data_IF_302535963858
#
_entry.id   IF_302535963858
#
_cell.length_a   1.000
_cell.length_b   1.000
_cell.length_c   1.000
_cell.angle_alpha   90.00
_cell.angle_beta   90.00
_cell.angle_gamma   90.00
#
_symmetry.space_group_name_H-M   'P 1'
#
loop_
_entity.id
_entity.type
_entity.pdbx_description
1 polymer ?
#
# COMPACT_ATOMS: atom_id res chain seq x y z
N UNK A 1 17.07 -23.28 -13.59
CA UNK A 1 16.09 -23.47 -14.54
C UNK A 1 14.75 -22.33 -13.88
N UNK A 2 14.73 -21.18 -14.53
CA UNK A 2 13.81 -19.90 -13.51
C UNK A 2 12.66 -20.19 -14.91
N UNK A 3 11.26 -21.02 -14.35
CA UNK A 3 9.98 -21.17 -15.35
C UNK A 3 9.59 -19.48 -15.66
N UNK A 4 9.12 -19.22 -16.66
CA UNK A 4 8.60 -17.97 -17.87
C UNK A 4 7.89 -17.52 -16.78
N UNK A 5 7.12 -18.19 -15.56
CA UNK A 5 6.20 -17.19 -15.02
C UNK A 5 6.63 -16.80 -13.80
N UNK A 6 7.86 -16.97 -13.34
CA UNK A 6 8.30 -15.57 -12.52
C UNK A 6 9.19 -14.42 -13.15
N UNK A 7 9.42 -14.13 -14.32
CA UNK A 7 9.59 -13.63 -14.81
C UNK A 7 8.14 -12.13 -14.54
N UNK A 8 6.95 -13.00 -15.65
CA UNK A 8 5.81 -12.35 -15.27
C UNK A 8 5.10 -11.35 -14.56
N UNK A 9 5.57 -11.75 -13.18
CA UNK A 9 5.46 -11.01 -11.79
C UNK A 9 5.94 -9.79 -11.56
N UNK A 10 7.35 -10.03 -12.12
CA UNK A 10 8.18 -8.64 -11.54
C UNK A 10 7.81 -7.94 -13.10
N UNK A 11 7.65 -8.52 -14.44
CA UNK A 11 7.59 -7.75 -15.28
C UNK A 11 5.89 -7.20 -15.68
N UNK A 12 4.83 -7.45 -14.64
CA UNK A 12 3.29 -7.05 -14.53
C UNK A 12 3.48 -6.11 -13.58
N UNK A 13 4.63 -5.35 -12.42
CA UNK A 13 4.46 -4.67 -11.06
C UNK A 13 5.76 -3.82 -11.40
N UNK A 14 6.63 -3.30 -12.29
CA UNK A 14 7.23 -1.94 -12.72
C UNK A 14 6.28 -1.66 -13.99
N UNK A 15 6.01 -1.79 -14.88
CA UNK A 15 5.93 -1.85 -16.75
C UNK A 15 4.59 -1.62 -17.16
N UNK A 16 3.23 -1.50 -16.30
CA UNK A 16 1.94 -1.61 -16.84
C UNK A 16 0.63 -0.54 -16.79
N UNK A 17 0.43 0.51 -17.28
CA UNK A 17 -0.81 1.31 -17.10
C UNK A 17 -1.70 0.00 -16.89
N UNK A 18 -2.83 -0.28 -15.91
CA UNK A 18 -4.00 -0.87 -15.69
C UNK A 18 -5.14 -0.78 -16.45
N UNK A 19 -5.10 0.40 -17.65
CA UNK A 19 -5.90 0.72 -18.78
C UNK A 19 -5.57 -0.09 -19.69
N UNK A 20 -4.01 -0.63 -19.83
CA UNK A 20 -3.63 -1.65 -20.89
C UNK A 20 -4.18 -3.04 -20.36
N UNK A 21 -3.85 -3.48 -19.61
CA UNK A 21 -4.75 -4.92 -19.14
C UNK A 21 -6.25 -5.08 -19.34
N UNK A 22 -7.09 -3.88 -18.99
CA UNK A 22 -8.30 -3.81 -18.51
C UNK A 22 -8.82 -4.40 -20.43
N UNK A 23 -8.01 -3.40 -21.52
CA UNK A 23 -8.26 -3.55 -22.61
C UNK A 23 -8.11 -5.39 -23.46
N UNK A 24 -7.09 -5.65 -22.92
CA UNK A 24 -6.22 -7.14 -23.54
C UNK A 24 -7.50 -8.24 -22.59
N UNK A 25 -7.75 -7.97 -21.17
CA UNK A 25 -8.50 -8.95 -20.76
C UNK A 25 -10.08 -8.86 -21.08
N UNK A 26 -10.69 -7.71 -21.30
CA UNK A 26 -11.66 -7.25 -21.93
C UNK A 26 -12.06 -8.08 -23.49
N UNK A 27 -10.68 -8.10 -24.16
CA UNK A 27 -10.83 -8.81 -25.59
C UNK A 27 -10.79 -10.36 -25.54
N UNK A 28 -10.22 -10.67 -24.43
CA UNK A 28 -10.42 -12.07 -24.24
C UNK A 28 -11.38 -12.58 -23.78
N UNK A 29 -12.26 -11.95 -22.69
CA UNK A 29 -13.25 -11.94 -22.05
C UNK A 29 -14.81 -11.81 -23.39
N UNK A 30 -14.15 -10.85 -24.30
CA UNK A 30 -15.75 -10.84 -25.27
C UNK A 30 -15.51 -12.32 -26.14
N UNK A 31 -14.28 -12.89 -26.05
CA UNK A 31 -13.96 -13.96 -27.14
C UNK A 31 -14.63 -15.46 -26.33
N UNK A 32 -15.36 -15.12 -25.28
CA UNK A 32 -15.73 -16.15 -24.56
C UNK A 32 -17.05 -16.19 -24.09
N UNK A 33 -17.85 -14.72 -24.19
CA UNK A 33 -19.10 -14.17 -23.80
C UNK A 33 -19.51 -14.41 -24.77
N UNK A 34 -19.75 -14.58 -26.09
CA UNK A 34 -20.61 -14.82 -27.31
C UNK A 34 -21.56 -15.81 -27.33
N UNK A 35 -21.00 -16.89 -26.59
CA UNK A 35 -22.32 -17.70 -26.77
C UNK A 35 -22.90 -18.72 -25.12
N UNK A 36 -23.82 -17.94 -24.48
CA UNK A 36 -24.55 -18.58 -23.42
C UNK A 36 -25.63 -17.52 -23.24
N UNK A 37 -27.01 -17.72 -23.52
CA UNK A 37 -28.10 -16.76 -23.74
C UNK A 37 -29.49 -16.53 -22.45
N UNK A 38 -28.65 -17.43 -21.61
CA UNK A 38 -29.52 -16.84 -19.88
C UNK A 38 -28.90 -15.87 -18.75
N UNK A 39 -28.00 -15.32 -18.86
CA UNK A 39 -28.10 -14.44 -17.96
C UNK A 39 -28.49 -13.30 -18.17
N UNK A 40 -28.99 -12.78 -18.84
CA UNK A 40 -29.64 -11.59 -18.89
C UNK A 40 -31.29 -11.00 -18.28
N UNK A 41 -31.50 -12.34 -17.37
CA UNK A 41 -32.66 -11.81 -17.41
C UNK A 41 -32.88 -11.58 -15.44
N UNK A 42 -31.65 -12.19 -14.75
CA UNK A 42 -31.44 -12.29 -13.49
C UNK A 42 -31.09 -11.13 -12.60
N UNK A 43 -30.12 -10.01 -13.39
CA UNK A 43 -29.18 -9.07 -13.12
C UNK A 43 -29.98 -7.66 -13.08
N UNK A 44 -32.00 -8.39 -13.62
CA UNK A 44 -32.77 -7.23 -13.61
C UNK A 44 -33.51 -6.61 -12.60
N UNK A 45 -33.59 -7.63 -11.86
CA UNK A 45 -34.68 -7.86 -11.01
C UNK A 45 -34.06 -7.88 -9.68
N UNK A 46 -33.09 -8.12 -9.42
CA UNK A 46 -32.16 -7.57 -8.08
C UNK A 46 -31.81 -6.04 -7.78
N UNK A 47 -31.89 -5.34 -9.32
CA UNK A 47 -31.60 -3.81 -9.08
C UNK A 47 -32.81 -3.21 -8.37
N UNK A 48 -34.14 -3.92 -9.29
CA UNK A 48 -35.38 -2.99 -8.92
C UNK A 48 -35.72 -2.98 -6.85
N UNK A 49 -35.06 -4.31 -6.41
CA UNK A 49 -35.22 -4.66 -4.65
C UNK A 49 -34.87 -3.95 -4.20
N UNK A 50 -33.41 -3.78 -4.54
CA UNK A 50 -32.15 -2.82 -3.67
C UNK A 50 -32.12 -1.20 -3.63
N UNK A 51 -33.60 -1.14 -4.80
CA UNK A 51 -33.78 0.40 -5.09
C UNK A 51 -35.59 0.74 -4.02
N UNK A 52 -35.78 -0.36 -3.45
CA UNK A 52 -36.86 0.00 -2.57
C UNK A 52 -37.14 0.23 -1.33
N UNK A 53 -35.59 -0.69 -0.82
CA UNK A 53 -35.05 -1.01 0.31
C UNK A 53 -34.39 0.77 0.57
N UNK A 54 -33.71 1.49 -0.43
CA UNK A 54 -32.85 2.64 -0.21
C UNK A 54 -34.33 3.79 0.23
N UNK A 55 -35.25 3.76 -0.51
CA UNK A 55 -36.44 4.95 -0.76
C UNK A 55 -36.82 4.56 0.80
N UNK A 56 -36.94 3.60 1.55
CA UNK A 56 -37.39 3.11 2.90
C UNK A 56 -36.82 3.81 3.81
N UNK A 57 -35.51 4.00 3.80
CA UNK A 57 -34.52 4.76 4.73
C UNK A 57 -34.62 6.10 4.62
N UNK A 58 -35.01 6.80 3.98
CA UNK A 58 -34.85 7.84 3.85
C UNK A 58 -36.67 9.02 4.62
N UNK A 59 -37.19 8.00 4.14
CA UNK A 59 -39.12 8.73 5.24
C UNK A 59 -38.77 8.37 6.35
N UNK A 60 -37.87 8.01 7.03
CA UNK A 60 -37.88 8.05 8.54
C UNK A 60 -36.69 9.12 9.31
N UNK A 61 -36.51 9.84 8.60
CA UNK A 61 -35.36 10.96 9.30
C UNK A 61 -36.17 12.34 9.20
N UNK A 62 -37.56 12.40 9.19
CA UNK A 62 -38.13 13.28 9.15
C UNK A 62 -39.41 13.80 10.03
N UNK A 63 -39.34 13.77 11.35
CA UNK A 63 -39.73 14.90 11.97
C UNK A 63 -39.12 15.49 13.59
N UNK A 64 -39.22 16.62 14.50
CA UNK A 64 -38.81 17.07 15.12
C UNK A 64 -40.59 17.04 15.57
N UNK A 65 -40.30 16.39 17.28
CA UNK A 65 -41.00 17.16 18.73
C UNK A 65 -40.79 16.98 19.61
N UNK A 66 -40.51 17.23 20.62
CA UNK A 66 -40.19 17.61 22.12
C UNK A 66 -41.42 16.84 22.86
N UNK A 67 -40.73 15.93 24.21
CA UNK A 67 -41.72 16.08 25.07
C UNK A 67 -40.99 15.84 25.84
N UNK A 68 -40.92 16.23 27.37
CA UNK A 68 -39.94 16.56 29.07
C UNK A 68 -40.43 14.71 29.74
N UNK A 69 -39.30 14.59 30.51
CA UNK A 69 -39.78 14.09 31.25
C UNK A 69 -38.66 13.97 32.41
N UNK A 70 -38.62 13.92 33.13
CA UNK A 70 -37.73 13.91 34.72
C UNK A 70 -37.86 12.64 35.38
N UNK A 71 -36.66 12.17 36.19
CA UNK A 71 -37.09 11.39 37.13
C UNK A 71 -35.54 10.66 37.80
N UNK A 72 -34.68 11.22 38.82
CA UNK A 72 -34.07 10.26 40.07
C UNK A 72 -32.58 9.90 39.71
N UNK A 73 -31.74 10.10 39.87
CA UNK A 73 -30.54 10.43 41.09
C UNK A 73 -30.35 9.33 41.52
N UNK A 74 -29.21 8.33 40.46
CA UNK A 74 -28.61 7.29 40.83
C UNK A 74 -26.99 8.12 39.97
N UNK A 75 -26.74 8.86 39.38
CA UNK A 75 -25.49 8.84 38.14
C UNK A 75 -24.52 10.01 38.64
N UNK A 76 -24.22 10.29 39.56
CA UNK A 76 -23.22 11.25 39.89
C UNK A 76 -21.70 10.81 39.12
N UNK A 77 -21.30 9.56 39.13
CA UNK A 77 -20.06 9.21 38.93
C UNK A 77 -19.79 8.96 36.80
N UNK A 78 -21.25 8.09 36.38
CA UNK A 78 -21.27 7.78 35.55
C UNK A 78 -21.64 8.52 34.14
N UNK A 79 -22.42 9.96 34.53
CA UNK A 79 -22.76 10.82 34.53
C UNK A 79 -21.82 12.10 33.63
N UNK A 80 -20.94 11.95 34.18
CA UNK A 80 -19.35 12.85 34.15
C UNK A 80 -18.68 12.12 32.90
N UNK A 81 -18.75 10.99 33.64
CA UNK A 81 -17.54 10.14 32.01
C UNK A 81 -18.17 10.36 30.97
N UNK A 82 -19.09 10.34 30.57
CA UNK A 82 -20.13 10.12 29.39
C UNK A 82 -20.51 11.84 29.07
N UNK A 83 -20.83 12.66 29.62
CA UNK A 83 -20.67 13.83 29.22
C UNK A 83 -19.40 14.54 29.04
N UNK A 84 -17.93 13.89 29.11
CA UNK A 84 -16.38 14.03 29.21
C UNK A 84 -16.40 13.26 27.68
N UNK A 85 -16.87 12.12 27.88
CA UNK A 85 -16.38 10.74 26.47
C UNK A 85 -17.35 11.87 25.40
N UNK A 86 -18.62 12.29 25.85
CA UNK A 86 -19.18 12.95 24.28
C UNK A 86 -18.56 14.19 24.00
N UNK A 87 -17.94 14.89 25.38
CA UNK A 87 -17.65 16.26 24.90
C UNK A 87 -16.15 15.62 23.91
N UNK A 88 -15.26 14.41 24.31
CA UNK A 88 -13.91 14.39 23.30
C UNK A 88 -14.32 13.69 21.91
N UNK A 89 -15.16 13.51 21.84
CA UNK A 89 -15.34 12.97 20.61
C UNK A 89 -16.61 14.32 19.58
N UNK A 90 -16.87 15.31 19.74
CA UNK A 90 -17.75 16.51 19.33
C UNK A 90 -16.16 17.16 19.16
N UNK A 91 -15.35 16.75 19.46
CA UNK A 91 -13.71 17.73 19.49
C UNK A 91 -13.52 16.43 18.41
N UNK A 92 -12.91 15.93 18.59
CA UNK A 92 -12.79 14.81 17.62
C UNK A 92 -13.49 14.85 15.99
N UNK A 93 -14.40 14.74 16.06
CA UNK A 93 -15.13 14.84 14.76
C UNK A 93 -14.94 16.21 14.24
N UNK A 94 -15.08 17.22 15.09
CA UNK A 94 -14.81 18.67 14.71
C UNK A 94 -13.26 18.79 13.93
N UNK A 95 -12.46 18.53 14.62
CA UNK A 95 -10.89 18.25 14.67
C UNK A 95 -10.45 17.63 12.87
N UNK A 96 -11.33 16.34 12.82
CA UNK A 96 -12.03 15.46 11.57
C UNK A 96 -12.06 16.54 10.81
N UNK A 97 -13.39 17.08 10.82
CA UNK A 97 -13.89 18.05 9.58
C UNK A 97 -13.15 18.77 9.36
N UNK A 98 -12.34 20.01 10.17
CA UNK A 98 -11.31 20.81 10.01
C UNK A 98 -9.99 19.90 8.96
N UNK A 99 -9.94 18.85 9.51
CA UNK A 99 -8.78 18.20 8.58
C UNK A 99 -8.94 18.04 7.39
N UNK A 100 -10.11 17.58 7.47
CA UNK A 100 -10.22 16.94 5.77
C UNK A 100 -10.60 18.34 5.14
N UNK A 101 -11.56 19.19 5.40
CA UNK A 101 -11.26 21.00 4.59
C UNK A 101 -9.95 21.39 4.29
N UNK A 102 -9.04 21.20 4.93
CA UNK A 102 -7.41 21.49 5.32
C UNK A 102 -6.45 20.44 3.96
N UNK A 103 -6.85 18.98 3.77
CA UNK A 103 -6.35 18.02 3.18
C UNK A 103 -7.33 18.08 1.43
N UNK A 104 -8.44 19.21 1.22
CA UNK A 104 -8.57 19.47 0.02
C UNK A 104 -8.88 20.44 -0.48
N UNK A 105 -7.80 21.15 0.34
CA UNK A 105 -7.17 22.62 0.11
C UNK A 105 -6.06 22.55 -1.44
N UNK A 106 -6.62 23.35 -2.31
CA UNK A 106 -5.48 23.30 -3.38
C UNK A 106 -3.94 24.03 -3.14
N UNK A 107 -4.04 24.70 -2.40
CA UNK A 107 -2.98 25.26 -1.69
C UNK A 107 -1.98 24.56 -0.99
N UNK A 108 -2.45 23.32 -0.61
CA UNK A 108 -2.03 22.17 0.12
C UNK A 108 -2.00 20.77 -0.46
N UNK A 109 -1.94 20.78 -1.85
CA UNK A 109 -1.74 19.70 -3.10
C UNK A 109 -0.68 19.04 -2.77
N UNK A 110 0.50 19.33 -2.38
CA UNK A 110 1.73 18.85 -2.25
C UNK A 110 1.90 18.03 -0.61
N UNK A 111 0.87 18.14 0.01
CA UNK A 111 0.76 17.51 1.02
C UNK A 111 0.19 15.60 1.14
N UNK A 112 0.77 15.05 1.32
CA UNK A 112 0.09 13.65 1.20
C UNK A 112 -1.08 13.08 2.27
N UNK A 113 -2.29 12.78 1.41
CA UNK A 113 -3.69 13.04 1.93
C UNK A 113 -3.47 11.88 2.91
N UNK A 114 -2.67 11.41 3.64
CA UNK A 114 -2.31 10.92 5.25
C UNK A 114 -0.82 11.25 6.01
N UNK A 115 -1.00 12.54 6.48
CA UNK A 115 0.32 13.52 6.44
C UNK A 115 1.23 12.88 7.99
N UNK A 116 1.64 12.75 8.04
CA UNK A 116 2.48 12.57 9.45
C UNK A 116 3.37 13.52 9.33
N UNK A 117 3.99 14.17 11.08
CA UNK A 117 3.89 14.95 11.64
C UNK A 117 5.41 15.20 10.96
N UNK A 118 6.25 13.89 10.51
CA UNK A 118 7.46 14.23 9.95
C UNK A 118 7.54 14.58 8.33
N UNK A 119 6.53 13.99 7.70
CA UNK A 119 6.53 14.77 6.31
C UNK A 119 6.28 16.49 6.66
N UNK A 120 5.40 16.62 7.14
CA UNK A 120 5.15 18.21 6.73
C UNK A 120 6.66 18.69 7.17
N UNK A 121 6.92 18.93 7.90
CA UNK A 121 8.73 18.89 8.91
C UNK A 121 9.12 19.12 7.11
N UNK A 122 9.16 17.94 6.68
CA UNK A 122 10.41 18.02 5.67
C UNK A 122 10.04 18.84 4.65
N UNK A 123 8.46 19.25 4.10
CA UNK A 123 7.83 20.06 3.49
C UNK A 123 8.68 21.50 3.50
N UNK A 124 8.22 21.75 4.70
CA UNK A 124 8.92 22.88 5.37
C UNK A 124 10.13 23.11 5.86
N UNK A 125 10.85 22.02 5.54
CA UNK A 125 12.42 21.44 5.27
C UNK A 125 12.77 22.22 3.88
N UNK A 126 12.01 21.56 2.82
CA UNK A 126 12.21 22.07 1.72
C UNK A 126 12.10 23.52 1.37
N UNK A 127 10.98 23.78 2.01
CA UNK A 127 10.94 25.59 1.12
C UNK A 127 12.12 26.12 2.03
N UNK A 128 12.30 25.94 3.31
CA UNK A 128 13.69 26.36 4.21
C UNK A 128 14.85 26.01 3.13
N UNK A 129 14.83 25.30 1.92
CA UNK A 129 15.96 24.79 1.58
C UNK A 129 16.83 24.13 2.31
N UNK A 130 16.78 23.29 3.74
CA UNK A 130 17.25 22.16 4.28
C UNK A 130 16.99 20.91 3.62
N UNK A 131 16.15 20.05 3.27
CA UNK A 131 15.57 19.36 2.35
C UNK A 131 15.60 19.17 0.71
N UNK A 132 16.00 18.20 0.14
CA UNK A 132 15.62 18.17 -1.32
C UNK A 132 14.83 17.61 -1.89
N UNK A 133 15.03 17.91 -3.41
CA UNK A 133 13.80 16.74 -3.71
C UNK A 133 14.49 16.13 -4.78
N UNK A 134 14.03 14.94 -4.89
CA UNK A 134 15.09 13.77 -6.13
C UNK A 134 14.13 13.20 -7.09
N UNK A 135 14.00 13.52 -7.89
CA UNK A 135 13.15 12.51 -8.67
C UNK A 135 13.97 10.89 -9.52
N UNK A 136 12.81 10.23 -8.90
CA UNK A 136 13.27 8.89 -9.72
C UNK A 136 12.48 8.31 -10.82
N UNK A 137 13.70 8.09 -11.77
CA UNK A 137 13.03 7.53 -12.59
C UNK A 137 12.49 5.88 -12.80
N UNK A 138 11.71 5.39 -13.08
CA UNK A 138 10.98 4.09 -13.09
C UNK A 138 11.94 3.54 -14.27
N UNK A 139 11.44 2.14 -14.71
CA UNK A 139 11.83 1.59 -15.61
C UNK A 139 10.35 1.83 -16.47
N UNK A 140 9.89 1.90 -16.61
CA UNK A 140 8.45 2.42 -17.70
C UNK A 140 8.67 3.74 -18.22
N UNK A 141 10.09 4.38 -17.52
CA UNK A 141 10.12 5.83 -18.14
C UNK A 141 9.35 6.97 -17.76
N UNK A 142 8.71 6.69 -16.84
CA UNK A 142 7.91 7.76 -16.14
C UNK A 142 8.64 8.14 -14.81
N UNK A 143 8.41 9.18 -14.24
CA UNK A 143 9.12 9.84 -12.96
C UNK A 143 8.22 10.40 -12.13
N UNK A 144 8.99 10.17 -10.56
CA UNK A 144 8.35 10.68 -9.77
C UNK A 144 9.22 11.15 -8.52
N UNK A 145 8.94 12.52 -7.83
CA UNK A 145 9.44 13.20 -7.27
C UNK A 145 9.29 12.65 -5.76
N UNK A 146 10.45 12.71 -4.89
CA UNK A 146 10.32 12.21 -3.17
C UNK A 146 11.41 13.35 -2.67
N UNK A 147 11.15 14.00 -1.64
CA UNK A 147 11.48 14.78 -0.92
C UNK A 147 12.00 13.77 0.40
N UNK A 148 13.35 14.48 0.94
CA UNK A 148 14.18 14.13 1.61
C UNK A 148 14.92 14.77 2.46
N UNK A 149 15.42 14.67 3.60
CA UNK A 149 16.43 16.10 4.13
C UNK A 149 17.90 15.73 3.86
N UNK A 150 18.60 16.93 3.77
CA UNK A 150 19.99 17.13 2.97
C UNK A 150 20.91 16.36 3.79
N UNK A 151 20.82 16.03 4.64
CA UNK A 151 21.17 14.87 5.23
C UNK A 151 21.33 13.39 5.15
N UNK A 152 20.33 12.87 4.38
CA UNK A 152 19.47 11.58 4.00
C UNK A 152 21.11 10.68 3.98
N UNK A 153 20.45 9.44 4.22
CA UNK A 153 21.26 8.52 3.70
C UNK A 153 20.26 7.83 2.70
N UNK A 154 21.29 7.02 1.96
CA UNK A 154 20.40 5.84 1.31
C UNK A 154 19.58 5.29 1.55
N UNK A 155 19.82 4.65 2.70
CA UNK A 155 18.18 3.96 3.37
C UNK A 155 16.88 5.20 3.40
N UNK A 156 17.08 6.17 3.94
CA UNK A 156 15.97 7.33 3.96
C UNK A 156 15.23 7.24 2.52
N UNK A 157 16.58 7.32 1.43
CA UNK A 157 15.50 7.38 -0.18
C UNK A 157 15.08 6.09 -0.07
N UNK A 158 15.53 5.11 -0.02
CA UNK A 158 14.64 3.94 -0.59
C UNK A 158 13.53 3.52 0.53
N UNK A 159 13.35 4.28 1.50
CA UNK A 159 12.18 4.19 2.66
C UNK A 159 10.99 5.24 1.90
N UNK A 160 11.59 6.49 1.69
CA UNK A 160 10.80 7.32 1.22
C UNK A 160 10.18 7.31 -0.31
N UNK A 161 10.80 6.28 -1.04
CA UNK A 161 10.73 5.39 -2.79
C UNK A 161 9.59 4.61 -2.22
N UNK A 162 9.55 3.71 -1.25
CA UNK A 162 8.68 3.10 -0.34
C UNK A 162 7.54 3.77 -0.37
N UNK A 163 8.07 4.73 1.08
CA UNK A 163 6.30 5.25 1.34
C UNK A 163 5.47 5.45 0.17
N UNK A 164 6.25 7.01 -0.67
CA UNK A 164 5.21 7.21 -1.95
C UNK A 164 5.22 6.34 -3.03
N UNK A 165 5.09 5.17 -3.29
CA UNK A 165 5.03 3.76 -4.13
C UNK A 165 3.87 3.01 -3.34
N UNK A 166 4.00 2.68 -2.24
CA UNK A 166 2.87 2.19 -1.50
C UNK A 166 1.14 2.98 -1.36
N UNK A 167 1.75 4.28 -0.89
CA UNK A 167 0.89 5.07 -1.13
C UNK A 167 -0.12 5.76 -2.50
N UNK A 168 1.02 5.69 -3.26
CA UNK A 168 0.07 5.64 -5.01
C UNK A 168 -0.45 4.52 -5.15
N UNK A 169 -0.25 3.44 -4.89
CA UNK A 169 0.02 1.90 -5.78
C UNK A 169 -1.02 0.84 -4.80
N UNK A 170 -0.43 0.52 -3.61
CA UNK A 170 -1.15 0.30 -3.04
C UNK A 170 -2.33 0.14 -2.40
N UNK A 171 -3.48 1.49 -2.81
CA UNK A 171 -4.53 1.74 -3.00
C UNK A 171 -5.67 1.26 -4.27
N UNK A 172 -4.43 0.64 -5.10
CA UNK A 172 -5.03 0.41 -6.24
C UNK A 172 -4.73 -1.31 -6.54
N UNK A 173 -3.96 -2.04 -5.48
CA UNK A 173 -4.09 -3.16 -5.36
C UNK A 173 -5.12 -3.94 -4.81
N UNK A 174 -5.15 -3.69 -3.62
CA UNK A 174 -6.47 -4.28 -3.14
C UNK A 174 -5.44 -4.87 -1.54
N UNK A 175 -5.86 -5.70 -1.40
CA UNK A 175 -5.29 -7.07 -0.72
C UNK A 175 -3.71 -7.31 -0.71
N UNK A 176 -3.35 -7.07 -1.77
CA UNK A 176 -1.62 -7.49 -2.47
C UNK A 176 -0.78 -6.22 -2.03
N UNK A 177 -0.12 -6.91 -1.04
CA UNK A 177 1.42 -6.06 -1.01
C UNK A 177 2.55 -6.28 -1.34
N UNK A 178 3.25 -5.03 -1.29
CA UNK A 178 4.23 -4.86 -1.79
C UNK A 178 5.80 -5.86 -0.93
N UNK A 179 6.64 -6.70 -1.75
CA UNK A 179 7.66 -6.97 -0.73
C UNK A 179 8.60 -6.09 -1.35
N UNK A 180 9.26 -5.42 -0.66
CA UNK A 180 10.33 -4.62 -0.86
C UNK A 180 11.40 -5.04 -0.32
N UNK A 181 11.70 -6.27 0.37
CA UNK A 181 12.84 -7.22 0.68
C UNK A 181 12.96 -7.49 -0.95
N UNK A 182 12.20 -8.23 -1.55
CA UNK A 182 12.29 -8.70 -2.93
C UNK A 182 12.87 -7.43 -3.95
N UNK A 183 11.97 -6.39 -3.98
CA UNK A 183 12.39 -5.29 -4.55
C UNK A 183 13.98 -4.48 -4.43
N UNK A 184 14.24 -4.56 -3.16
CA UNK A 184 15.83 -4.20 -3.25
C UNK A 184 16.47 -5.22 -3.09
N UNK A 185 16.48 -6.46 -3.32
CA UNK A 185 17.53 -7.20 -3.58
C UNK A 185 17.53 -7.46 -5.32
N UNK A 186 16.26 -7.29 -6.30
CA UNK A 186 16.49 -7.13 -7.62
C UNK A 186 16.69 -5.94 -8.49
N UNK A 187 16.48 -5.22 -7.67
CA UNK A 187 16.63 -3.91 -8.09
C UNK A 187 17.62 -2.89 -7.02
N UNK A 188 17.98 -1.66 -8.06
CA UNK A 188 18.82 -0.75 -7.04
C UNK A 188 18.65 0.71 -7.59
N UNK A 189 19.21 1.59 -7.06
CA UNK A 189 19.44 2.85 -7.37
C UNK A 189 20.39 3.39 -7.84
N UNK A 190 20.67 3.64 -8.80
CA UNK A 190 22.16 4.41 -9.97
C UNK A 190 21.77 6.07 -10.01
N UNK A 191 22.72 6.50 -9.77
CA UNK A 191 22.80 8.22 -9.85
C UNK A 191 24.28 8.13 -10.72
N UNK A 192 24.36 9.14 -12.03
CA UNK A 192 25.93 9.00 -12.60
C UNK A 192 26.78 7.74 -12.60
N UNK A 193 26.44 7.23 -12.99
CA UNK A 193 26.63 5.06 -13.24
C UNK A 193 27.28 5.04 -11.91
N UNK A 194 27.49 5.34 -10.73
CA UNK A 194 26.91 4.48 -9.48
C UNK A 194 25.89 4.15 -8.66
N UNK A 195 26.36 2.87 -8.46
CA UNK A 195 24.83 2.04 -7.93
C UNK A 195 24.78 2.54 -6.08
N UNK A 196 24.02 3.09 -5.77
CA UNK A 196 23.86 2.97 -4.25
C UNK A 196 23.34 1.92 -3.46
N UNK A 197 24.49 1.49 -3.34
CA UNK A 197 24.49 -0.15 -2.41
C UNK A 197 24.70 0.06 -0.99
N UNK A 198 25.49 1.13 -0.28
CA UNK A 198 25.74 1.40 0.69
C UNK A 198 24.83 2.32 1.34
N UNK A 199 23.58 1.05 1.78
CA UNK A 199 22.51 2.08 3.04
C UNK A 199 22.88 3.48 4.22
N UNK A 200 24.38 3.36 4.66
CA UNK A 200 24.66 4.09 5.80
C UNK A 200 25.19 5.44 4.98
N UNK A 201 25.24 5.19 3.80
CA UNK A 201 26.08 6.80 2.95
C UNK A 201 25.32 7.69 3.08
N UNK A 202 25.93 9.14 2.50
CA UNK A 202 24.74 10.10 2.67
C UNK A 202 24.52 10.11 0.96
N UNK A 203 23.55 10.82 0.75
CA UNK A 203 23.02 10.96 -0.74
C UNK A 203 24.43 12.04 -1.28
N UNK A 204 24.55 13.02 -0.12
CA UNK A 204 25.24 13.82 -0.85
C UNK A 204 27.12 13.40 -1.37
N UNK A 205 26.97 11.82 -0.33
CA UNK A 205 28.57 12.01 -0.91
C UNK A 205 28.38 11.29 -2.26
N UNK A 206 27.62 10.81 -2.58
CA UNK A 206 27.15 10.43 -4.11
C UNK A 206 26.67 11.66 -4.91
N UNK A 207 27.01 13.05 -4.95
CA UNK A 207 26.84 13.62 -5.27
C UNK A 207 25.18 14.03 -5.48
N UNK A 208 24.60 13.63 -5.08
CA UNK A 208 23.19 13.75 -5.08
C UNK A 208 22.59 15.19 -4.73
N UNK A 209 22.23 15.93 -5.29
CA UNK A 209 21.48 17.58 -5.05
C UNK A 209 20.23 17.49 -5.09
N UNK A 210 19.46 18.52 -5.08
CA UNK A 210 17.63 19.24 -5.04
C UNK A 210 17.54 19.44 -6.55
N UNK A 211 16.93 18.53 -7.22
CA UNK A 211 15.83 18.24 -8.18
C UNK A 211 17.51 17.08 -9.04
N UNK A 212 17.88 16.45 -8.77
CA UNK A 212 18.95 15.39 -8.89
C UNK A 212 18.04 14.67 -9.61
N UNK A 213 18.16 13.24 -10.68
CA UNK A 213 17.56 12.49 -11.40
C UNK A 213 18.25 11.16 -10.29
N UNK A 214 17.43 9.98 -9.79
CA UNK A 214 17.96 9.09 -9.58
C UNK A 214 17.61 7.73 -10.50
N UNK A 215 18.33 6.97 -10.98
CA UNK A 215 17.37 5.82 -12.10
C UNK A 215 17.23 5.05 -11.17
N UNK A 216 16.07 3.90 -11.30
CA UNK A 216 15.90 2.70 -10.59
C UNK A 216 15.92 1.45 -11.94
N UNK A 217 17.16 0.65 -11.33
CA UNK A 217 17.79 0.08 -12.12
C UNK A 217 17.60 -1.52 -12.08
N UNK A 218 17.12 -2.74 -12.63
CA UNK A 218 17.52 -4.09 -12.50
C UNK A 218 18.85 -4.31 -11.73
N UNK A 219 18.98 -4.96 -10.47
CA UNK A 219 20.15 -5.44 -9.99
C UNK A 219 20.30 -7.21 -9.27
N UNK A 220 20.50 -7.96 -10.41
CA UNK A 220 20.97 -9.17 -9.29
C UNK A 220 22.24 -8.84 -8.33
N UNK A 221 21.96 -9.05 -7.22
CA UNK A 221 23.13 -9.55 -6.11
C UNK A 221 23.73 -11.03 -6.77
N UNK A 222 25.10 -11.01 -7.17
CA UNK A 222 25.44 -12.62 -7.49
C UNK A 222 25.46 -13.26 -5.94
N UNK A 223 24.79 -13.73 -5.97
CA UNK A 223 24.93 -14.81 -4.84
C UNK A 223 26.28 -16.08 -5.26
N UNK A 224 27.12 -15.59 -5.05
CA UNK A 224 28.29 -16.77 -4.56
C UNK A 224 27.94 -17.68 -3.84
N UNK A 225 28.06 -18.49 -3.82
CA UNK A 225 28.07 -19.69 -2.96
C UNK A 225 26.84 -19.75 -2.41
N UNK A 226 25.28 -19.49 -2.08
CA UNK A 226 24.45 -20.61 -1.70
C UNK A 226 24.52 -22.05 -2.00
N UNK A 227 25.53 -22.82 -0.98
CA UNK A 227 25.79 -24.08 -0.99
C UNK A 227 24.14 -24.64 -1.01
N UNK A 228 23.38 -25.22 -1.82
CA UNK A 228 22.30 -25.80 -1.78
C UNK A 228 22.20 -27.28 -0.51
N UNK A 229 21.51 -26.47 0.67
CA UNK A 229 21.90 -27.65 1.61
C UNK A 229 20.93 -28.73 1.23
N UNK A 230 22.23 -29.80 0.99
CA UNK A 230 21.42 -31.09 0.23
C UNK A 230 19.92 -31.64 1.39
N UNK A 231 19.30 -31.93 0.67
CA UNK A 231 17.93 -32.03 1.52
C UNK A 231 18.07 -33.50 2.38
N UNK A 232 18.06 -33.12 3.44
CA UNK A 232 18.23 -34.48 4.29
C UNK A 232 17.65 -35.41 3.70
N UNK A 233 18.10 -36.74 3.30
CA UNK A 233 16.96 -37.60 2.62
C UNK A 233 16.22 -38.16 4.11
N UNK A 234 15.08 -38.06 4.14
CA UNK A 234 14.71 -38.55 5.39
C UNK A 234 14.26 -39.65 5.21
N UNK A 235 15.20 -40.66 6.46
CA UNK A 235 15.50 -41.88 6.73
C UNK A 235 13.79 -42.80 6.36
N UNK A 236 13.62 -43.68 5.13
CA UNK A 236 12.43 -44.24 4.96
C UNK A 236 13.14 -45.30 5.48
N UNK A 237 12.13 -46.06 5.95
CA UNK A 237 11.93 -46.82 7.42
C UNK A 237 12.98 -47.97 7.36
N UNK A 238 14.32 -47.93 7.74
CA UNK A 238 15.10 -49.08 7.77
C UNK A 238 14.70 -49.78 9.13
N UNK A 239 14.12 -50.92 9.29
CA UNK A 239 13.79 -51.95 10.14
C UNK A 239 12.15 -52.67 10.49
N UNK A 240 11.73 -52.66 8.79
CA UNK A 240 10.76 -54.21 9.31
C UNK A 240 11.36 -55.46 8.64
N UNK A 241 12.30 -55.91 9.58
CA UNK A 241 13.00 -57.21 9.74
C UNK A 241 11.90 -58.33 10.49
N UNK A 242 10.88 -58.93 10.21
CA UNK A 242 10.44 -60.06 10.99
C UNK A 242 11.49 -61.13 11.00
N UNK A 243 11.25 -62.08 11.83
CA UNK A 243 11.67 -63.48 12.69
C UNK A 243 12.76 -63.49 13.45
N UNK A 244 12.75 -64.26 14.73
CA UNK A 244 11.79 -65.35 14.72
C UNK A 244 11.80 -65.68 15.84
N UNK A 245 10.64 -67.15 16.31
CA UNK A 245 10.01 -67.69 17.54
C UNK A 245 11.91 -68.40 18.11
N UNK A 246 11.90 -68.31 19.64
CA UNK A 246 12.41 -69.46 20.53
C UNK A 246 11.25 -69.64 21.35
N UNK A 247 10.99 -71.07 21.47
CA UNK A 247 9.93 -71.56 22.53
C UNK A 247 10.94 -71.92 23.67
N UNK A 248 10.54 -71.95 24.92
CA UNK A 248 10.59 -72.64 25.90
C UNK A 248 9.13 -72.80 26.14
#
# INVERSE_FOLDING_TARGET
>A
MITPIRLQIIKAWIITDPVQILMLTQKDKMRKESNDPVTKTKANEEYLEAKEEQMTLLELSGDLTTESEQHTAEGRKEETKISLEYNSDMKKARLHSTLVALLNDPVLSDVPKKPTLMDVDTLISLELGSAMRISILKLDGSCFDVTVMNSATVKDLKQAVRQRIDDNEQSKMGHRHISWRHVWSNFCLLFHNEKLLDDTAKLQDYGIRNNAQVQFIPYVISRASKKHSKRRKHRFFHGLSKRGRTTD
#
